data_IF_383649248519
#
_entry.id   IF_383649248519
#
_cell.length_a   1.000
_cell.length_b   1.000
_cell.length_c   1.000
_cell.angle_alpha   90.00
_cell.angle_beta   90.00
_cell.angle_gamma   90.00
#
_symmetry.space_group_name_H-M   'P 1'
#
loop_
_entity.id
_entity.type
_entity.pdbx_description
1 polymer ?
#
# COMPACT_ATOMS: atom_id res chain seq x y z
N UNK A 1 -7.05 -2.25 -17.31
CA UNK A 1 -6.41 -0.76 -16.70
C UNK A 1 -5.33 -0.52 -17.38
N UNK A 2 -5.09 1.02 -17.57
CA UNK A 2 -4.14 1.64 -18.08
C UNK A 2 -3.29 2.28 -17.38
N UNK A 3 -2.50 2.42 -16.98
CA UNK A 3 -1.82 2.51 -15.95
C UNK A 3 -0.36 3.77 -17.02
N UNK A 4 -0.50 5.48 -16.31
CA UNK A 4 0.07 6.31 -17.04
C UNK A 4 1.26 6.88 -16.11
N UNK A 5 2.75 6.77 -15.73
CA UNK A 5 3.31 7.32 -15.03
C UNK A 5 3.40 8.96 -15.45
N UNK A 6 2.49 9.90 -14.74
CA UNK A 6 1.95 11.17 -14.99
C UNK A 6 2.77 12.16 -13.96
N UNK A 7 3.41 11.75 -13.22
CA UNK A 7 3.92 12.79 -11.96
C UNK A 7 5.38 12.67 -12.29
N UNK A 8 6.10 13.75 -12.50
CA UNK A 8 7.45 14.16 -12.84
C UNK A 8 8.78 13.82 -11.77
N UNK A 9 8.02 13.36 -9.89
CA UNK A 9 8.82 12.39 -9.16
C UNK A 9 9.09 11.38 -9.13
N UNK A 10 7.91 10.55 -10.03
CA UNK A 10 7.79 9.32 -10.07
C UNK A 10 7.99 8.54 -11.29
N UNK A 11 9.28 8.74 -12.40
CA UNK A 11 8.75 8.67 -14.27
C UNK A 11 8.29 7.18 -14.32
N UNK A 12 8.83 6.05 -13.41
CA UNK A 12 8.29 4.99 -12.94
C UNK A 12 7.05 4.37 -12.98
N UNK A 13 6.40 3.82 -13.65
CA UNK A 13 5.14 3.38 -13.69
C UNK A 13 5.66 2.22 -12.55
N UNK A 14 4.27 2.72 -11.51
CA UNK A 14 4.27 1.98 -9.81
C UNK A 14 2.68 1.77 -9.90
N UNK A 15 2.35 0.50 -8.99
CA UNK A 15 1.40 0.21 -8.81
C UNK A 15 0.63 0.48 -7.26
N UNK A 16 -0.22 0.72 -6.85
CA UNK A 16 -0.60 0.81 -5.31
C UNK A 16 -1.54 -0.74 -5.36
N UNK A 17 -1.12 -1.41 -4.41
CA UNK A 17 -1.94 -2.09 -4.08
C UNK A 17 -2.19 -2.28 -2.63
N UNK A 18 -3.52 -1.79 -2.51
CA UNK A 18 -3.99 -1.68 -1.03
C UNK A 18 -5.10 -2.88 -0.40
N UNK A 19 -4.76 -2.94 1.03
CA UNK A 19 -5.87 -4.42 1.10
C UNK A 19 -7.36 -3.31 1.73
N UNK A 20 -8.21 -4.07 1.22
CA UNK A 20 -9.43 -3.36 1.55
C UNK A 20 -9.80 -4.10 3.21
N UNK A 21 -10.23 -3.24 4.42
CA UNK A 21 -11.02 -3.75 5.00
C UNK A 21 -12.26 -3.86 5.15
N UNK A 22 -12.54 -5.11 5.21
CA UNK A 22 -13.90 -5.25 5.87
C UNK A 22 -15.40 -4.65 6.36
N UNK A 23 -14.97 -3.05 6.63
CA UNK A 23 -15.64 -2.42 7.35
C UNK A 23 -15.50 -1.18 7.05
N UNK A 24 -14.39 -1.03 6.11
CA UNK A 24 -14.18 -0.06 4.91
C UNK A 24 -14.92 1.02 5.00
N UNK A 25 -14.91 2.43 5.33
CA UNK A 25 -15.64 3.90 5.18
C UNK A 25 -16.21 4.16 3.83
N UNK A 26 -17.31 4.10 2.96
CA UNK A 26 -17.53 4.22 1.78
C UNK A 26 -16.67 5.73 0.75
N UNK A 27 -16.36 6.62 2.18
CA UNK A 27 -15.72 7.99 1.62
C UNK A 27 -14.23 7.59 1.71
N UNK A 28 -13.60 6.50 2.29
CA UNK A 28 -12.34 5.62 1.95
C UNK A 28 -11.99 4.85 0.98
N UNK A 29 -13.11 4.47 0.15
CA UNK A 29 -12.53 3.88 -0.83
C UNK A 29 -12.47 3.97 -2.48
N UNK A 30 -11.38 3.10 -3.07
CA UNK A 30 -11.03 3.94 -4.42
C UNK A 30 -9.64 4.64 -4.46
N UNK A 31 -9.43 5.52 -5.07
CA UNK A 31 -8.66 6.82 -4.90
C UNK A 31 -8.37 7.56 -3.59
N UNK A 32 -9.71 7.54 -2.68
CA UNK A 32 -9.89 8.68 -1.53
C UNK A 32 -9.55 7.36 -0.58
N UNK A 33 -8.51 6.73 -1.01
CA UNK A 33 -8.06 5.56 0.44
C UNK A 33 -6.58 6.38 0.50
N UNK A 34 -6.25 7.31 0.02
CA UNK A 34 -5.02 7.71 -0.09
C UNK A 34 -5.01 9.04 1.12
N UNK A 35 -6.40 9.39 1.33
CA UNK A 35 -6.69 10.24 2.47
C UNK A 35 -6.21 9.86 3.86
N UNK A 36 -6.06 8.37 3.79
CA UNK A 36 -5.18 7.96 5.14
C UNK A 36 -3.99 8.09 5.35
N UNK A 37 -3.00 8.86 3.96
CA UNK A 37 -2.29 9.54 4.52
C UNK A 37 -1.64 10.57 5.05
N UNK A 38 -2.86 11.19 5.41
CA UNK A 38 -2.87 13.03 5.59
C UNK A 38 -3.16 13.02 7.45
N UNK A 39 -2.20 11.96 7.84
CA UNK A 39 -1.94 12.60 9.38
C UNK A 39 -0.54 12.43 9.59
N UNK A 40 -0.69 13.37 11.01
CA UNK A 40 0.68 13.70 11.29
C UNK A 40 1.71 12.44 12.05
N UNK A 41 3.12 13.34 12.07
CA UNK A 41 4.12 11.87 11.86
C UNK A 41 4.02 11.20 12.89
N UNK A 42 3.56 11.23 14.25
CA UNK A 42 3.49 10.89 15.37
C UNK A 42 1.82 9.77 14.79
N UNK A 43 1.01 9.80 13.67
CA UNK A 43 0.21 9.07 13.62
C UNK A 43 0.45 7.77 12.58
N UNK A 44 1.83 7.99 12.21
CA UNK A 44 2.09 7.28 10.56
C UNK A 44 2.68 6.04 11.21
N UNK A 45 3.04 4.95 10.63
CA UNK A 45 3.80 3.67 10.96
C UNK A 45 4.88 4.47 11.22
N UNK A 46 5.88 3.99 12.25
CA UNK A 46 7.02 4.28 12.42
C UNK A 46 8.42 3.42 11.21
N UNK A 47 9.58 3.64 11.45
CA UNK A 47 10.42 2.80 10.52
C UNK A 47 10.52 1.62 10.61
N UNK A 48 10.53 1.27 12.40
CA UNK A 48 10.57 -0.57 12.99
C UNK A 48 9.21 -1.16 12.52
N UNK A 49 7.92 -0.92 12.53
CA UNK A 49 6.83 -1.07 11.99
C UNK A 49 6.81 -1.74 10.83
N UNK A 50 6.92 -0.24 9.91
CA UNK A 50 7.12 -0.35 8.62
C UNK A 50 8.07 -1.78 8.05
N UNK A 51 9.39 -2.00 8.61
CA UNK A 51 10.40 -2.63 8.41
C UNK A 51 9.70 -4.43 8.71
N UNK A 52 8.46 -4.46 9.87
CA UNK A 52 8.55 -5.67 9.93
C UNK A 52 7.01 -6.18 9.08
N UNK A 53 6.30 -5.01 8.60
CA UNK A 53 5.21 -5.32 7.77
C UNK A 53 5.90 -5.79 6.49
N UNK A 54 7.00 -5.44 5.79
CA UNK A 54 7.90 -5.46 4.80
C UNK A 54 8.31 -6.72 4.85
N UNK A 55 8.63 -7.83 6.06
CA UNK A 55 9.05 -8.72 6.34
C UNK A 55 8.34 -10.00 6.12
N UNK A 56 7.12 -9.85 6.66
CA UNK A 56 5.63 -10.44 6.49
C UNK A 56 5.32 -10.49 5.34
N UNK A 57 5.34 -9.43 4.35
CA UNK A 57 4.80 -9.01 3.06
C UNK A 57 5.78 -10.30 2.14
N UNK A 58 7.32 -9.85 2.22
CA UNK A 58 8.09 -10.92 1.81
C UNK A 58 7.87 -12.18 2.17
N UNK A 59 8.18 -12.64 3.28
CA UNK A 59 7.41 -13.91 3.46
C UNK A 59 6.17 -14.76 2.65
N UNK A 60 5.03 -14.35 2.78
CA UNK A 60 3.75 -13.99 2.57
C UNK A 60 4.22 -14.72 0.63
N UNK A 61 4.91 -13.40 0.20
CA UNK A 61 5.13 -13.60 -1.13
C UNK A 61 6.15 -15.23 -1.63
N UNK A 62 7.08 -15.26 -0.79
CA UNK A 62 7.82 -16.25 -0.98
C UNK A 62 7.12 -17.62 -0.58
N UNK A 63 5.81 -17.58 -0.16
CA UNK A 63 5.18 -18.59 0.42
C UNK A 63 3.97 -19.35 -0.93
N UNK A 64 3.84 -17.71 -1.55
CA UNK A 64 2.59 -17.84 -2.59
C UNK A 64 3.51 -18.70 -3.57
N UNK A 65 4.92 -18.39 -4.22
CA UNK A 65 5.39 -19.24 -5.07
C UNK A 65 5.73 -20.51 -5.14
N UNK A 66 5.19 -21.08 -3.87
CA UNK A 66 6.29 -22.82 -3.62
C UNK A 66 4.65 -23.55 -3.65
N UNK A 67 3.23 -22.72 -4.06
CA UNK A 67 2.15 -23.92 -4.23
C UNK A 67 1.58 -23.55 -6.04
N UNK A 68 2.04 -25.19 -6.77
CA UNK A 68 1.40 -25.12 -7.64
C UNK A 68 -0.03 -25.94 -7.30
#
# INVERSE_FOLDING_TARGET
>A
VLQFAEHPRHPHVHVHVVPRMADQPEERRGVRIMEYLKVSENERVDEEAMNEIGRHVRQALLTMEGGQ
#
